data_IF_204359806834
#
_entry.id   IF_204359806834
#
_cell.length_a   1.000
_cell.length_b   1.000
_cell.length_c   1.000
_cell.angle_alpha   90.00
_cell.angle_beta   90.00
_cell.angle_gamma   90.00
#
_symmetry.space_group_name_H-M   'P 1'
#
loop_
_entity.id
_entity.type
_entity.pdbx_description
1 polymer ?
#
# COMPACT_ATOMS: atom_id res chain seq x y z
N UNK A 1 54.61 -18.88 -84.67
CA UNK A 1 53.57 -18.40 -85.09
C UNK A 1 52.20 -18.80 -83.88
N UNK A 2 51.86 -17.06 -83.22
CA UNK A 2 50.74 -16.56 -83.02
C UNK A 2 50.07 -17.52 -81.90
N UNK A 3 49.89 -17.44 -80.47
CA UNK A 3 49.85 -15.97 -79.38
C UNK A 3 49.71 -16.33 -78.27
N UNK A 4 49.95 -15.47 -77.37
CA UNK A 4 50.14 -14.91 -75.90
C UNK A 4 48.37 -14.84 -75.16
N UNK A 5 48.08 -15.32 -74.19
CA UNK A 5 47.92 -14.27 -73.25
C UNK A 5 47.37 -15.51 -71.66
N UNK A 6 47.45 -14.85 -70.85
CA UNK A 6 48.02 -13.66 -69.70
C UNK A 6 47.09 -14.43 -68.69
N UNK A 7 48.01 -13.74 -67.40
CA UNK A 7 47.74 -13.13 -65.74
C UNK A 7 47.53 -14.09 -64.40
N UNK A 8 48.00 -14.50 -63.79
CA UNK A 8 47.94 -14.00 -62.49
C UNK A 8 47.36 -14.18 -60.89
N UNK A 9 48.30 -14.99 -59.95
CA UNK A 9 48.53 -14.38 -59.05
C UNK A 9 47.35 -14.13 -57.57
N UNK A 10 48.13 -15.13 -56.51
CA UNK A 10 47.98 -14.54 -55.62
C UNK A 10 47.84 -15.64 -54.65
N UNK A 11 48.40 -16.06 -53.09
CA UNK A 11 48.53 -16.58 -51.83
C UNK A 11 46.83 -16.59 -50.91
N UNK A 12 46.76 -17.12 -50.29
CA UNK A 12 46.54 -16.82 -48.62
C UNK A 12 46.51 -18.12 -48.18
N UNK A 13 47.13 -17.69 -46.59
CA UNK A 13 46.98 -18.61 -45.33
C UNK A 13 45.51 -18.68 -44.87
N UNK A 14 45.00 -19.65 -44.23
CA UNK A 14 44.31 -19.70 -43.40
C UNK A 14 44.74 -20.36 -41.93
N UNK A 15 44.56 -19.59 -41.22
CA UNK A 15 44.64 -19.98 -39.41
C UNK A 15 43.23 -20.35 -39.17
N UNK A 16 42.72 -21.86 -38.34
CA UNK A 16 42.00 -22.07 -37.70
C UNK A 16 40.85 -20.94 -36.53
N UNK A 17 40.10 -20.58 -36.79
CA UNK A 17 39.22 -19.74 -35.61
C UNK A 17 38.80 -20.72 -35.21
N UNK A 18 38.89 -20.08 -33.72
CA UNK A 18 38.47 -20.28 -32.59
C UNK A 18 36.89 -20.66 -32.68
N UNK A 19 35.89 -21.37 -32.14
CA UNK A 19 34.72 -21.06 -32.58
C UNK A 19 34.05 -19.84 -31.36
N UNK A 20 33.09 -18.88 -31.66
CA UNK A 20 32.06 -18.06 -31.33
C UNK A 20 31.93 -18.32 -30.02
N UNK A 21 31.79 -17.80 -28.63
CA UNK A 21 31.25 -17.82 -27.86
C UNK A 21 29.31 -18.46 -27.91
N UNK A 22 28.49 -18.98 -27.37
CA UNK A 22 27.39 -19.22 -27.41
C UNK A 22 26.95 -17.76 -27.17
N UNK A 23 25.59 -17.55 -28.10
CA UNK A 23 25.22 -16.26 -27.76
C UNK A 23 24.13 -16.06 -26.20
N UNK A 24 24.38 -15.23 -25.75
CA UNK A 24 23.24 -15.60 -24.31
C UNK A 24 21.91 -15.35 -25.19
N UNK A 25 21.11 -16.67 -24.35
CA UNK A 25 19.83 -17.18 -24.45
C UNK A 25 19.04 -15.69 -23.94
N UNK A 26 18.75 -14.37 -25.05
CA UNK A 26 18.23 -12.98 -24.76
C UNK A 26 17.01 -12.97 -23.95
N UNK A 27 17.17 -13.60 -22.74
CA UNK A 27 15.32 -13.59 -21.87
C UNK A 27 15.45 -11.80 -22.31
N UNK A 28 14.18 -11.71 -23.16
CA UNK A 28 13.91 -10.50 -23.68
C UNK A 28 13.39 -9.12 -23.06
N UNK A 29 13.64 -10.05 -21.47
CA UNK A 29 12.52 -9.03 -20.39
C UNK A 29 13.46 -8.36 -19.91
N UNK A 30 14.83 -8.71 -19.62
CA UNK A 30 15.99 -8.52 -18.79
C UNK A 30 16.92 -7.49 -19.77
N UNK A 31 17.36 -6.59 -19.20
CA UNK A 31 19.05 -6.09 -19.38
C UNK A 31 19.87 -6.28 -18.99
N UNK A 32 20.77 -6.43 -18.76
CA UNK A 32 22.07 -6.22 -18.24
C UNK A 32 22.86 -4.65 -17.57
N UNK A 33 22.41 -4.50 -16.16
CA UNK A 33 22.51 -3.34 -15.61
C UNK A 33 24.25 -3.76 -15.76
N UNK A 34 25.12 -4.67 -14.75
CA UNK A 34 26.20 -4.80 -14.84
C UNK A 34 26.81 -6.27 -15.21
N UNK A 35 27.98 -6.16 -15.35
CA UNK A 35 28.69 -7.37 -15.63
C UNK A 35 29.69 -7.58 -14.65
N UNK A 36 29.74 -9.15 -14.19
CA UNK A 36 31.32 -9.75 -13.03
C UNK A 36 32.22 -9.55 -13.81
N UNK A 37 33.58 -9.53 -12.87
CA UNK A 37 34.86 -9.04 -12.96
C UNK A 37 35.30 -10.33 -13.70
N UNK A 38 34.57 -11.76 -13.92
CA UNK A 38 36.04 -12.85 -13.71
C UNK A 38 35.38 -13.81 -13.12
N UNK A 39 36.27 -15.21 -13.40
CA UNK A 39 36.36 -16.22 -12.59
C UNK A 39 37.96 -16.70 -13.14
N UNK A 40 38.79 -15.83 -12.97
CA UNK A 40 40.16 -15.97 -12.98
C UNK A 40 40.81 -16.35 -11.24
N UNK A 41 41.65 -16.66 -10.65
CA UNK A 41 42.32 -17.23 -9.45
C UNK A 41 42.32 -16.35 -8.44
N UNK A 42 42.55 -14.93 -9.15
CA UNK A 42 42.65 -13.67 -8.20
C UNK A 42 41.28 -12.68 -8.42
N UNK A 43 40.54 -12.96 -9.36
CA UNK A 43 39.40 -12.47 -9.92
C UNK A 43 38.76 -12.08 -8.13
N UNK A 44 38.40 -10.85 -8.30
CA UNK A 44 37.52 -10.67 -6.55
C UNK A 44 36.36 -9.97 -7.36
N UNK A 45 35.30 -10.31 -6.68
CA UNK A 45 33.82 -9.37 -7.05
C UNK A 45 33.36 -8.85 -5.40
N UNK A 46 32.03 -8.35 -6.02
CA UNK A 46 31.36 -8.13 -4.20
C UNK A 46 29.48 -8.43 -5.09
N UNK A 47 29.27 -9.42 -4.46
CA UNK A 47 27.57 -9.06 -4.70
C UNK A 47 26.59 -8.20 -4.12
N UNK A 48 25.37 -7.99 -4.27
CA UNK A 48 24.57 -6.88 -4.19
C UNK A 48 24.31 -6.63 -2.80
N UNK A 49 24.44 -5.78 -2.08
CA UNK A 49 24.23 -5.58 -0.17
C UNK A 49 22.87 -4.37 -0.39
N UNK A 50 21.83 -4.68 -0.29
CA UNK A 50 20.69 -3.81 -0.31
C UNK A 50 19.73 -3.83 0.47
N UNK A 51 18.74 -3.14 0.15
CA UNK A 51 17.14 -2.90 0.43
C UNK A 51 16.71 -3.65 -0.31
N UNK A 52 15.19 -4.36 -0.38
CA UNK A 52 14.02 -4.67 -1.13
C UNK A 52 14.72 -6.31 -1.39
N UNK A 53 15.34 -6.87 -0.73
CA UNK A 53 15.57 -8.17 -1.03
C UNK A 53 14.80 -9.40 -0.44
N UNK A 54 14.42 -9.81 -1.37
CA UNK A 54 13.53 -10.64 -1.44
C UNK A 54 13.80 -12.13 -1.17
N UNK A 55 14.51 -12.99 -1.84
CA UNK A 55 15.35 -14.26 -1.81
C UNK A 55 16.43 -15.02 -2.20
N UNK A 56 17.02 -15.95 -2.46
CA UNK A 56 17.84 -16.87 -2.92
C UNK A 56 17.57 -17.67 -3.61
N UNK A 57 18.50 -18.37 -4.13
CA UNK A 57 18.48 -19.83 -5.18
C UNK A 57 19.59 -19.84 -5.44
N UNK A 58 20.25 -21.63 -5.60
CA UNK A 58 21.35 -21.78 -6.14
C UNK A 58 21.41 -22.30 -7.44
N UNK A 59 21.82 -22.26 -8.47
CA UNK A 59 21.10 -22.57 -9.74
C UNK A 59 22.31 -23.49 -10.44
N UNK A 60 22.48 -24.22 -11.38
CA UNK A 60 23.59 -24.97 -11.54
C UNK A 60 24.36 -24.16 -12.33
N UNK A 61 25.67 -24.58 -11.97
CA UNK A 61 27.38 -24.24 -12.59
C UNK A 61 27.73 -24.71 -13.28
N UNK A 62 27.16 -25.99 -13.83
CA UNK A 62 28.19 -25.95 -15.14
C UNK A 62 28.46 -25.04 -16.22
N UNK A 63 27.27 -24.12 -16.34
CA UNK A 63 27.68 -22.48 -16.82
C UNK A 63 27.64 -21.55 -16.23
N UNK A 64 27.77 -20.73 -16.18
CA UNK A 64 26.95 -19.52 -15.38
C UNK A 64 25.53 -18.96 -16.09
N UNK A 65 24.86 -20.02 -15.48
CA UNK A 65 23.21 -20.07 -15.66
C UNK A 65 22.15 -18.71 -15.70
N UNK A 66 23.06 -17.55 -16.58
CA UNK A 66 21.94 -17.03 -16.52
C UNK A 66 20.25 -16.87 -16.38
N UNK A 67 19.68 -18.04 -17.74
CA UNK A 67 18.53 -18.16 -17.78
C UNK A 67 18.08 -18.58 -16.66
N UNK A 68 18.95 -19.54 -15.44
CA UNK A 68 17.50 -20.40 -14.66
C UNK A 68 17.64 -19.14 -13.32
N UNK A 69 18.44 -18.43 -13.11
CA UNK A 69 18.35 -17.36 -12.46
C UNK A 69 16.92 -16.38 -12.68
N UNK A 70 16.96 -15.51 -13.96
CA UNK A 70 15.91 -14.99 -14.39
C UNK A 70 14.47 -15.46 -14.36
N UNK A 71 14.43 -16.67 -14.66
CA UNK A 71 13.13 -17.41 -14.38
C UNK A 71 13.30 -17.95 -13.24
N UNK A 72 13.94 -17.84 -11.97
CA UNK A 72 13.57 -18.08 -10.61
C UNK A 72 13.40 -16.24 -10.19
N UNK A 73 14.01 -15.42 -10.72
CA UNK A 73 13.36 -14.35 -10.38
C UNK A 73 11.42 -13.92 -10.99
N UNK A 74 11.29 -14.77 -12.34
CA UNK A 74 9.97 -14.78 -12.48
C UNK A 74 8.95 -15.42 -12.13
N UNK A 75 9.55 -16.35 -11.10
CA UNK A 75 8.99 -17.06 -10.03
C UNK A 75 7.82 -16.22 -9.13
N UNK A 76 9.50 -15.84 -8.45
CA UNK A 76 9.17 -14.80 -6.96
C UNK A 76 8.09 -13.63 -7.88
N UNK A 77 6.80 -13.53 -6.88
CA UNK A 77 6.41 -12.50 -6.74
C UNK A 77 7.05 -10.90 -6.75
N UNK A 78 7.08 -9.65 -7.24
CA UNK A 78 7.78 -8.67 -6.78
C UNK A 78 9.04 -8.76 -7.44
N UNK A 79 9.73 -9.62 -7.95
CA UNK A 79 11.28 -9.73 -8.15
C UNK A 79 10.87 -8.88 -9.85
N UNK A 80 12.13 -7.56 -9.49
CA UNK A 80 12.14 -7.09 -10.67
C UNK A 80 13.94 -7.00 -11.17
N UNK A 81 14.86 -7.67 -9.93
CA UNK A 81 16.05 -7.66 -10.26
C UNK A 81 16.86 -9.02 -9.90
N UNK A 82 17.86 -9.22 -10.86
CA UNK A 82 18.42 -10.41 -10.29
C UNK A 82 19.44 -10.29 -10.42
N UNK A 83 20.30 -10.96 -9.27
CA UNK A 83 22.09 -11.28 -9.14
C UNK A 83 22.64 -11.61 -8.64
N UNK A 84 23.09 -12.72 -9.91
CA UNK A 84 23.91 -13.92 -10.71
C UNK A 84 25.18 -13.73 -9.79
N UNK A 85 25.58 -14.70 -9.38
CA UNK A 85 27.63 -14.76 -8.42
C UNK A 85 27.77 -15.68 -8.22
N UNK A 86 29.24 -15.94 -8.12
CA UNK A 86 30.03 -17.38 -7.31
C UNK A 86 29.82 -17.03 -6.08
N UNK A 87 30.13 -17.72 -5.08
CA UNK A 87 30.20 -17.73 -3.59
C UNK A 87 30.77 -18.92 -3.14
N UNK A 88 32.72 -18.63 -2.85
CA UNK A 88 33.58 -20.20 -2.58
C UNK A 88 33.68 -19.48 -1.14
N UNK A 89 34.51 -20.95 -0.97
CA UNK A 89 34.86 -20.89 0.36
C UNK A 89 33.49 -21.16 1.00
N UNK A 90 32.48 -22.12 1.08
CA UNK A 90 30.82 -21.91 1.90
C UNK A 90 30.69 -23.56 1.60
N UNK A 91 30.64 -24.16 2.57
CA UNK A 91 31.08 -25.69 2.64
C UNK A 91 29.39 -25.83 2.41
N UNK A 92 28.78 -24.66 2.93
CA UNK A 92 26.95 -25.60 2.82
C UNK A 92 26.62 -25.17 1.33
N UNK A 93 27.15 -24.52 0.22
CA UNK A 93 26.93 -24.42 -1.26
C UNK A 93 27.74 -25.58 -2.17
N UNK A 94 29.26 -25.48 -1.28
CA UNK A 94 30.34 -26.65 -1.85
C UNK A 94 29.69 -27.93 -1.95
N UNK A 95 28.66 -28.39 -0.64
CA UNK A 95 28.20 -29.83 -0.67
C UNK A 95 26.78 -30.08 -1.67
N UNK A 96 26.39 -28.79 -1.61
CA UNK A 96 24.91 -28.67 -2.44
C UNK A 96 24.77 -29.00 -3.76
N UNK A 97 26.45 -29.29 -4.37
CA UNK A 97 26.71 -29.62 -5.93
C UNK A 97 26.19 -28.22 -6.51
N UNK A 98 26.45 -27.02 -5.99
CA UNK A 98 26.31 -25.32 -7.11
C UNK A 98 26.43 -24.25 -5.99
N UNK A 99 27.74 -23.30 -6.45
CA UNK A 99 28.53 -22.51 -5.63
C UNK A 99 27.86 -21.14 -6.70
N UNK A 100 26.82 -21.30 -7.14
CA UNK A 100 26.36 -20.39 -8.42
C UNK A 100 25.26 -19.65 -7.82
N UNK A 101 25.26 -18.67 -6.59
CA UNK A 101 23.98 -18.03 -6.21
C UNK A 101 23.33 -16.86 -7.49
N UNK A 102 22.08 -17.42 -7.28
CA UNK A 102 20.78 -16.55 -7.26
C UNK A 102 19.95 -15.60 -6.40
N UNK A 103 20.42 -14.20 -5.98
CA UNK A 103 19.53 -13.41 -5.54
C UNK A 103 18.88 -12.60 -6.04
N UNK A 104 17.80 -12.46 -5.45
CA UNK A 104 16.49 -11.53 -6.00
C UNK A 104 16.31 -10.52 -5.53
N UNK A 105 15.60 -8.92 -5.80
CA UNK A 105 15.12 -8.30 -5.40
C UNK A 105 13.77 -7.61 -5.79
N UNK A 106 13.33 -6.96 -5.16
CA UNK A 106 11.99 -6.03 -5.68
C UNK A 106 12.19 -4.72 -6.17
N UNK A 107 13.49 -4.29 -6.26
CA UNK A 107 13.49 -3.21 -7.09
C UNK A 107 14.92 -2.89 -8.03
N UNK A 108 15.46 -1.82 -8.88
CA UNK A 108 16.55 -2.29 -9.76
C UNK A 108 17.62 -1.98 -8.63
N UNK A 109 18.96 -2.63 -8.93
CA UNK A 109 19.97 -2.61 -8.44
C UNK A 109 21.29 -1.97 -9.51
N UNK A 110 22.15 -1.49 -8.44
CA UNK A 110 23.35 -0.83 -9.26
C UNK A 110 24.58 -1.32 -9.03
N UNK A 111 25.71 -1.34 -9.83
CA UNK A 111 26.87 -1.61 -9.93
C UNK A 111 27.42 -0.99 -8.37
N UNK A 112 27.12 0.23 -7.34
CA UNK A 112 27.30 0.84 -6.82
C UNK A 112 26.70 0.26 -5.10
N UNK A 113 25.91 -0.82 -5.41
CA UNK A 113 26.16 -1.44 -4.32
C UNK A 113 26.34 -2.67 -4.00
N UNK A 114 27.52 -3.29 -5.20
CA UNK A 114 28.35 -4.46 -4.98
C UNK A 114 29.14 -3.86 -3.52
N UNK A 115 28.79 -3.98 -2.44
CA UNK A 115 29.54 -4.10 -1.28
C UNK A 115 29.95 -5.33 -0.52
N UNK A 116 29.15 -6.43 -1.04
CA UNK A 116 29.07 -7.44 0.04
C UNK A 116 30.09 -8.78 -0.62
N UNK A 117 31.46 -8.31 -0.09
CA UNK A 117 33.08 -9.00 -0.87
C UNK A 117 32.92 -10.73 -0.60
N UNK A 118 31.91 -11.19 0.34
CA UNK A 118 32.14 -12.14 1.57
C UNK A 118 32.69 -12.10 2.89
N UNK A 119 34.17 -13.00 3.11
CA UNK A 119 35.27 -12.51 3.97
C UNK A 119 34.81 -13.25 5.12
N UNK A 120 33.52 -14.21 4.90
CA UNK A 120 33.44 -15.16 6.58
C UNK A 120 34.61 -15.89 6.42
N UNK A 121 34.71 -16.91 7.45
CA UNK A 121 35.09 -18.28 7.92
C UNK A 121 33.84 -19.22 8.36
N UNK A 122 33.87 -19.33 7.05
CA UNK A 122 32.38 -20.93 7.19
C UNK A 122 33.46 -22.25 6.80
N UNK A 123 34.30 -22.19 6.36
CA UNK A 123 34.74 -23.73 6.59
C UNK A 123 36.17 -23.52 7.43
N UNK A 124 36.72 -25.06 8.01
CA UNK A 124 37.51 -25.21 8.86
C UNK A 124 38.98 -24.29 8.30
N UNK A 125 39.77 -24.49 8.76
CA UNK A 125 41.13 -24.54 8.35
C UNK A 125 41.83 -25.48 7.79
N UNK A 126 42.65 -25.41 6.81
CA UNK A 126 43.35 -24.12 6.34
C UNK A 126 42.52 -23.45 5.60
N UNK A 127 41.11 -23.78 4.71
CA UNK A 127 40.38 -23.03 3.92
C UNK A 127 40.46 -21.69 4.08
N UNK A 128 40.55 -20.58 2.99
CA UNK A 128 40.40 -19.17 3.11
C UNK A 128 39.09 -18.82 3.45
N UNK A 129 38.86 -17.60 3.82
CA UNK A 129 37.48 -16.97 3.85
C UNK A 129 36.88 -16.96 2.54
N UNK A 130 35.52 -16.83 2.64
CA UNK A 130 34.80 -17.16 1.55
C UNK A 130 34.60 -15.73 0.94
N UNK A 131 34.69 -15.70 -0.67
CA UNK A 131 34.70 -14.56 -1.14
C UNK A 131 34.20 -14.29 -2.59
N UNK A 132 33.53 -13.50 -3.42
CA UNK A 132 32.57 -13.30 -4.40
C UNK A 132 33.24 -13.30 -5.99
N UNK A 133 32.60 -13.99 -6.88
CA UNK A 133 33.39 -14.14 -8.47
C UNK A 133 32.29 -13.56 -9.23
N UNK A 134 32.05 -13.28 -10.13
CA UNK A 134 31.49 -12.88 -11.87
C UNK A 134 30.25 -12.51 -10.95
N UNK A 135 29.89 -11.65 -10.22
CA UNK A 135 28.87 -10.83 -10.04
C UNK A 135 28.03 -10.24 -10.87
N UNK A 136 27.47 -10.77 -11.82
CA UNK A 136 26.35 -9.72 -12.90
C UNK A 136 24.71 -9.90 -12.47
N UNK A 137 24.52 -8.52 -12.95
CA UNK A 137 23.24 -7.71 -11.96
C UNK A 137 22.28 -7.73 -13.89
N UNK A 138 20.83 -8.20 -13.71
CA UNK A 138 20.24 -7.56 -14.75
C UNK A 138 18.78 -7.33 -14.05
N UNK A 139 18.32 -6.88 -14.37
CA UNK A 139 16.58 -5.50 -14.53
C UNK A 139 15.58 -5.78 -15.45
N UNK A 140 14.87 -5.93 -14.77
CA UNK A 140 13.23 -5.94 -15.85
C UNK A 140 13.41 -4.74 -16.90
N UNK A 141 13.28 -4.90 -18.12
CA UNK A 141 13.45 -3.54 -18.85
C UNK A 141 12.35 -2.81 -18.51
N UNK A 142 10.97 -3.10 -18.35
CA UNK A 142 10.13 -2.00 -17.63
C UNK A 142 9.55 -2.53 -16.15
N UNK A 143 9.51 -1.62 -15.75
CA UNK A 143 8.56 -2.16 -14.18
C UNK A 143 7.23 -1.83 -14.56
N UNK A 144 6.34 -2.86 -14.22
CA UNK A 144 5.05 -3.03 -14.15
C UNK A 144 4.63 -2.13 -12.97
N UNK A 145 3.62 -1.27 -12.76
CA UNK A 145 2.71 -0.37 -12.04
C UNK A 145 2.41 -1.92 -10.67
N UNK A 146 2.55 -1.57 -9.65
CA UNK A 146 2.04 -2.22 -9.21
C UNK A 146 0.30 -2.33 -8.59
N UNK A 147 -0.43 -3.95 -8.41
CA UNK A 147 -1.80 -3.89 -8.49
C UNK A 147 -2.22 -2.72 -7.18
N UNK A 148 -3.05 -2.26 -7.98
CA UNK A 148 -3.99 -1.83 -6.18
C UNK A 148 -4.35 -2.44 -5.41
N UNK A 149 -4.29 -2.33 -4.02
CA UNK A 149 -4.72 -3.05 -3.31
C UNK A 149 -6.14 -2.90 -3.22
N UNK A 150 -7.06 -4.31 -2.86
CA UNK A 150 -7.95 -4.23 -2.60
C UNK A 150 -8.81 -3.34 -1.45
N UNK A 151 -9.64 -2.73 -1.67
CA UNK A 151 -10.48 -1.60 -0.78
C UNK A 151 -9.62 -0.33 -1.00
N UNK A 152 -8.92 -0.06 -2.08
CA UNK A 152 -8.03 0.89 -2.18
C UNK A 152 -8.52 1.34 -3.73
N UNK A 153 -8.47 2.71 -3.90
CA UNK A 153 -8.33 3.28 -5.56
C UNK A 153 -6.54 4.37 -5.57
N UNK A 154 -6.11 4.22 -6.64
CA UNK A 154 -5.20 4.90 -7.00
C UNK A 154 -5.60 6.28 -7.63
N UNK A 155 -4.72 7.10 -6.82
CA UNK A 155 -5.53 8.72 -7.01
C UNK A 155 -4.05 9.01 -7.66
N UNK A 156 -2.93 9.24 -7.53
CA UNK A 156 -1.85 9.60 -8.78
C UNK A 156 -0.94 8.99 -8.35
N UNK A 157 0.60 9.08 -9.28
CA UNK A 157 1.58 8.48 -9.98
C UNK A 157 1.96 7.39 -10.36
N UNK A 158 2.92 7.67 -10.65
CA UNK A 158 4.41 7.81 -9.71
C UNK A 158 4.73 8.76 -10.28
N UNK A 159 5.16 10.13 -9.18
CA UNK A 159 5.77 11.42 -9.27
C UNK A 159 6.96 11.02 -8.54
N UNK A 160 8.00 11.98 -8.40
CA UNK A 160 9.16 12.22 -7.88
C UNK A 160 8.91 13.32 -6.43
N UNK A 161 7.54 13.33 -5.80
CA UNK A 161 7.63 13.85 -4.48
C UNK A 161 6.61 13.21 -3.55
N UNK A 162 6.54 12.89 -2.32
CA UNK A 162 6.48 12.91 -1.30
C UNK A 162 4.98 14.09 -1.06
N UNK A 163 3.97 13.23 -0.63
CA UNK A 163 2.96 14.19 -0.07
C UNK A 163 3.01 15.20 1.34
N UNK A 164 2.77 16.50 1.33
CA UNK A 164 2.82 17.08 1.71
C UNK A 164 1.45 17.81 2.16
N UNK A 165 0.65 17.35 3.12
CA UNK A 165 -0.45 17.48 2.98
C UNK A 165 -1.17 17.32 4.73
N UNK A 166 -2.36 18.18 4.87
CA UNK A 166 -2.93 17.81 6.64
C UNK A 166 -3.26 16.87 6.57
N UNK A 167 -3.76 16.59 7.69
CA UNK A 167 -4.18 15.02 8.16
C UNK A 167 -3.10 13.98 8.54
N UNK A 168 -1.78 13.93 9.11
CA UNK A 168 -0.78 13.28 8.59
C UNK A 168 -0.70 12.13 10.01
N UNK A 169 -0.42 11.02 9.89
CA UNK A 169 -1.04 10.07 10.79
C UNK A 169 0.21 9.28 11.12
N UNK A 170 1.54 9.67 10.54
CA UNK A 170 2.85 9.29 11.05
C UNK A 170 3.12 8.37 9.50
N UNK A 171 4.31 7.46 9.71
CA UNK A 171 4.78 6.94 8.79
C UNK A 171 5.29 5.64 9.26
N UNK A 172 6.02 4.79 8.45
CA UNK A 172 5.81 3.35 8.16
C UNK A 172 7.12 3.06 7.29
N UNK A 173 8.40 2.11 7.83
CA UNK A 173 9.25 2.00 7.00
C UNK A 173 8.98 0.39 6.12
N UNK A 174 9.11 0.30 5.41
CA UNK A 174 8.73 -0.65 4.18
C UNK A 174 10.60 -1.63 4.09
N UNK A 175 10.16 -2.59 3.14
CA UNK A 175 11.77 -3.57 3.08
C UNK A 175 11.69 -3.34 1.63
N UNK A 176 10.52 -3.31 0.71
CA UNK A 176 10.34 -3.35 -0.99
C UNK A 176 9.59 -2.47 -0.87
N UNK A 177 9.14 -1.74 -1.99
CA UNK A 177 8.10 -1.10 -2.38
C UNK A 177 6.81 -1.63 -2.55
N UNK A 178 6.12 -2.01 -1.96
CA UNK A 178 5.52 -3.61 -1.42
C UNK A 178 4.08 -1.99 -0.98
N UNK A 179 3.10 -2.22 -1.77
CA UNK A 179 1.63 -1.48 -1.87
C UNK A 179 0.85 -2.18 -0.59
N UNK A 180 0.79 -3.20 -1.18
CA UNK A 180 -0.26 -4.03 -0.58
C UNK A 180 0.04 -3.80 0.97
N UNK A 181 1.74 -3.80 1.48
CA UNK A 181 2.13 -3.94 2.67
C UNK A 181 1.37 -2.48 3.50
N UNK A 182 1.64 -1.24 2.95
CA UNK A 182 1.41 -0.21 3.03
C UNK A 182 -0.21 0.52 3.06
N UNK A 183 -0.99 -0.71 2.32
CA UNK A 183 -2.10 -0.62 2.39
C UNK A 183 -2.49 -1.52 3.94
N UNK A 184 -2.12 -2.45 4.22
CA UNK A 184 -2.16 -3.00 5.92
C UNK A 184 -1.60 -2.21 6.63
N UNK A 185 -0.41 -1.12 6.60
CA UNK A 185 -0.01 -0.35 7.56
C UNK A 185 -0.88 0.84 7.61
N UNK A 186 -1.87 1.36 7.19
CA UNK A 186 -3.15 2.39 6.60
C UNK A 186 -4.55 1.41 7.51
N UNK A 187 -4.64 0.19 7.13
CA UNK A 187 -5.48 -0.48 7.94
C UNK A 187 -5.34 -0.32 9.32
N UNK A 188 -4.50 -0.98 9.79
CA UNK A 188 -4.16 -1.07 11.04
C UNK A 188 -3.60 0.48 11.94
N UNK A 189 -3.53 1.15 11.24
CA UNK A 189 -3.05 2.41 11.98
C UNK A 189 -4.25 3.18 12.69
N UNK A 190 -3.96 3.00 13.90
CA UNK A 190 -4.81 3.86 15.13
C UNK A 190 -5.30 5.24 14.62
N UNK A 191 -7.06 5.07 14.86
CA UNK A 191 -7.72 6.53 14.60
C UNK A 191 -6.90 7.53 15.11
N UNK A 192 -7.19 9.30 14.59
CA UNK A 192 -6.73 10.21 15.01
C UNK A 192 -8.23 10.20 15.83
N UNK A 193 -7.59 11.09 16.94
CA UNK A 193 -9.00 12.03 17.38
C UNK A 193 -9.56 12.83 16.86
N UNK A 194 -9.46 13.34 15.99
CA UNK A 194 -9.88 14.24 15.57
C UNK A 194 -10.34 13.78 13.65
N UNK A 195 -9.52 13.38 13.09
CA UNK A 195 -9.37 12.76 11.74
C UNK A 195 -10.02 11.46 11.58
N UNK A 196 -10.39 10.87 12.76
CA UNK A 196 -10.95 9.42 12.42
C UNK A 196 -9.60 8.54 11.91
N UNK A 197 -10.25 7.53 11.28
CA UNK A 197 -9.38 6.45 10.56
C UNK A 197 -8.28 6.84 9.66
N UNK A 198 -7.53 6.02 9.02
CA UNK A 198 -6.68 6.48 7.99
C UNK A 198 -7.74 6.22 6.56
N UNK A 199 -7.50 7.11 5.89
CA UNK A 199 -8.29 7.11 4.47
C UNK A 199 -7.40 7.06 3.57
N UNK A 200 -6.40 7.25 3.44
CA UNK A 200 -5.07 7.64 2.41
C UNK A 200 -4.02 7.36 2.95
N UNK A 201 -2.78 6.78 1.77
CA UNK A 201 -1.67 6.61 2.17
C UNK A 201 -0.71 6.92 0.76
N UNK A 202 0.62 7.53 0.58
CA UNK A 202 1.50 8.23 0.22
C UNK A 202 2.66 6.60 -0.09
N UNK A 203 2.92 5.90 -0.76
CA UNK A 203 4.06 4.86 -0.72
C UNK A 203 5.48 5.62 -1.68
N UNK A 204 6.43 5.74 -1.38
CA UNK A 204 7.43 5.66 -2.33
C UNK A 204 8.51 5.61 -1.89
N UNK A 205 9.43 5.70 -2.77
CA UNK A 205 10.79 6.06 -2.47
C UNK A 205 12.12 6.61 -2.46
N UNK A 206 12.81 6.36 -1.42
CA UNK A 206 14.48 7.21 -0.91
C UNK A 206 15.59 6.82 -1.56
N UNK A 207 15.80 7.28 -1.81
CA UNK A 207 17.26 6.97 -2.89
C UNK A 207 18.25 8.54 -2.42
N UNK A 208 19.01 7.54 -1.62
CA UNK A 208 20.51 8.46 -0.90
C UNK A 208 21.24 8.40 -2.46
N UNK A 209 22.31 9.32 -2.50
CA UNK A 209 23.30 9.35 -3.21
C UNK A 209 23.06 8.30 -5.06
N UNK A 210 22.13 8.50 -4.98
CA UNK A 210 21.69 7.09 -6.26
C UNK A 210 21.86 6.03 -6.04
N UNK A 211 21.46 5.73 -4.51
CA UNK A 211 20.82 4.51 -4.29
C UNK A 211 19.49 4.53 -3.59
N UNK A 212 18.25 3.04 -4.09
CA UNK A 212 17.63 2.92 -3.18
C UNK A 212 17.91 2.43 -1.67
N UNK A 213 17.42 3.29 -0.50
CA UNK A 213 17.39 2.92 0.65
C UNK A 213 16.40 2.21 1.21
N UNK A 214 15.20 3.04 0.91
CA UNK A 214 14.20 2.92 1.66
C UNK A 214 13.35 2.73 0.89
N UNK A 215 11.89 2.39 1.42
CA UNK A 215 10.15 2.83 1.57
C UNK A 215 10.16 2.99 2.23
N UNK A 216 8.99 4.41 1.94
CA UNK A 216 8.45 4.58 2.87
C UNK A 216 7.05 4.55 2.94
N UNK A 217 5.91 4.43 3.68
CA UNK A 217 4.61 4.75 3.77
C UNK A 217 4.20 5.67 4.69
N UNK A 218 3.59 6.57 4.00
CA UNK A 218 3.24 7.82 4.51
C UNK A 218 1.61 7.80 4.84
N UNK A 219 0.67 7.87 6.03
CA UNK A 219 -0.57 7.53 6.33
C UNK A 219 -0.92 9.10 6.20
N UNK A 220 -2.30 9.03 6.25
CA UNK A 220 -3.32 10.21 6.15
C UNK A 220 -4.67 9.88 6.23
N UNK A 221 -5.70 10.44 7.12
CA UNK A 221 -6.39 10.37 7.92
C UNK A 221 -7.88 11.71 6.53
N UNK A 222 -6.67 12.72 5.96
CA UNK A 222 -7.58 13.08 4.49
C UNK A 222 -7.23 12.72 4.01
N UNK A 223 -8.09 12.51 2.82
CA UNK A 223 -7.54 12.39 1.33
C UNK A 223 -6.77 13.77 0.24
N UNK A 224 -5.48 12.79 0.20
CA UNK A 224 -4.58 14.15 -0.57
C UNK A 224 -4.60 13.89 -2.02
N UNK A 225 -4.04 14.77 -2.89
CA UNK A 225 -4.08 14.74 -4.52
C UNK A 225 -2.68 14.58 -5.25
N UNK A 226 -2.34 14.82 -6.10
CA UNK A 226 -1.11 14.91 -6.60
C UNK A 226 -0.41 16.33 -6.60
N UNK A 227 -1.07 17.15 -6.02
CA UNK A 227 -0.78 18.92 -5.36
C UNK A 227 -0.22 18.93 -4.38
N UNK A 228 -0.23 17.54 -3.76
CA UNK A 228 0.69 18.05 -2.22
C UNK A 228 1.64 17.08 -2.42
N UNK A 229 2.02 16.53 -3.48
CA UNK A 229 3.11 15.69 -3.60
C UNK A 229 4.40 16.68 -3.94
N UNK A 230 4.63 17.59 -3.36
CA UNK A 230 5.38 18.45 -3.16
C UNK A 230 7.09 18.35 -2.83
N UNK A 231 7.16 16.96 -1.63
CA UNK A 231 8.24 16.65 -0.85
C UNK A 231 9.36 15.67 -2.03
N UNK A 232 10.13 16.48 -2.23
CA UNK A 232 11.18 15.96 -3.48
C UNK A 232 12.39 15.66 -2.32
N UNK A 233 12.67 15.38 -1.01
CA UNK A 233 13.53 15.17 -0.43
C UNK A 233 14.74 16.07 0.05
N UNK A 234 15.93 16.22 0.70
CA UNK A 234 16.62 17.07 1.29
C UNK A 234 17.91 16.97 1.36
N UNK A 235 19.08 17.64 0.51
CA UNK A 235 20.29 16.83 0.44
C UNK A 235 20.51 16.05 -0.70
N UNK A 236 21.42 14.78 -0.39
CA UNK A 236 21.55 13.80 -0.83
C UNK A 236 20.21 12.63 -1.01
N UNK A 237 18.76 13.12 -0.45
CA UNK A 237 17.80 12.38 -0.48
C UNK A 237 16.93 12.94 -1.30
N UNK A 238 16.61 11.73 -2.23
CA UNK A 238 15.49 11.64 -3.38
C UNK A 238 14.14 11.23 -3.12
N UNK A 239 13.44 11.78 -3.41
CA UNK A 239 12.14 10.95 -3.70
C UNK A 239 11.56 10.55 -5.25
N UNK A 240 11.92 9.10 -5.02
CA UNK A 240 10.83 8.28 -6.75
C UNK A 240 9.93 7.68 -6.40
N UNK A 241 9.21 7.34 -7.42
CA UNK A 241 7.97 6.28 -7.41
C UNK A 241 6.88 6.62 -6.26
N UNK A 242 6.57 7.75 -5.91
CA UNK A 242 5.70 8.21 -5.35
C UNK A 242 4.08 8.14 -5.93
N UNK A 243 3.34 7.25 -4.94
CA UNK A 243 1.71 7.12 -5.55
C UNK A 243 1.18 6.68 -4.34
N UNK A 244 0.25 7.84 -4.37
CA UNK A 244 -1.15 8.18 -3.74
C UNK A 244 -2.31 7.04 -3.46
N UNK A 245 -2.73 6.75 -2.82
CA UNK A 245 -4.07 5.44 -2.91
C UNK A 245 -5.34 6.07 -1.67
N UNK A 246 -6.25 6.35 -2.31
CA UNK A 246 -7.30 6.47 -1.07
C UNK A 246 -8.40 4.79 -0.75
N UNK A 247 -8.60 4.64 0.56
CA UNK A 247 -9.36 3.93 0.95
C UNK A 247 -10.55 3.72 0.14
N UNK A 248 -11.71 3.14 -0.12
CA UNK A 248 -12.63 3.06 -0.64
C UNK A 248 -14.01 3.41 0.60
N UNK A 249 -14.67 4.58 0.44
CA UNK A 249 -16.16 4.24 1.66
C UNK A 249 -17.14 3.82 0.94
N UNK A 250 -17.32 2.76 1.49
CA UNK A 250 -18.30 1.77 0.53
C UNK A 250 -20.09 2.53 1.36
N UNK A 251 -19.73 3.33 2.61
CA UNK A 251 -20.62 4.52 2.89
C UNK A 251 -20.93 5.63 2.04
N UNK A 252 -22.12 5.78 1.42
CA UNK A 252 -21.89 7.66 0.95
C UNK A 252 -22.67 8.76 1.05
N UNK A 253 -21.87 9.53 1.01
CA UNK A 253 -21.69 10.23 1.80
C UNK A 253 -22.33 10.41 3.50
N UNK A 254 -21.50 10.03 4.04
CA UNK A 254 -21.47 9.63 5.71
C UNK A 254 -21.46 11.41 6.15
N UNK A 255 -20.90 12.13 5.68
CA UNK A 255 -21.03 13.56 6.59
C UNK A 255 -21.84 14.17 6.30
N UNK A 256 -22.83 13.45 5.67
CA UNK A 256 -24.43 14.42 5.06
C UNK A 256 -24.30 15.64 4.36
N UNK A 257 -23.43 16.31 3.59
CA UNK A 257 -23.34 17.35 2.89
C UNK A 257 -23.79 17.13 1.79
N UNK A 258 -24.59 15.98 0.89
CA UNK A 258 -25.35 16.09 0.28
C UNK A 258 -26.77 16.71 0.71
N UNK A 259 -27.26 16.62 1.80
CA UNK A 259 -28.54 17.46 2.49
C UNK A 259 -27.89 18.96 2.35
N UNK A 260 -28.58 19.86 1.38
CA UNK A 260 -28.09 21.20 1.57
C UNK A 260 -29.06 22.14 0.91
N UNK A 261 -30.47 21.90 1.14
CA UNK A 261 -32.31 22.45 0.68
C UNK A 261 -31.81 23.93 1.41
N UNK A 262 -30.89 24.34 2.17
CA UNK A 262 -31.08 25.43 2.76
C UNK A 262 -29.81 26.39 2.90
N UNK A 263 -29.64 27.95 3.36
CA UNK A 263 -28.52 28.36 3.47
C UNK A 263 -28.77 28.82 5.28
N UNK A 264 -29.61 28.49 5.98
CA UNK A 264 -29.46 28.41 7.35
C UNK A 264 -30.15 27.03 7.92
N UNK A 265 -30.07 27.01 9.45
CA UNK A 265 -30.39 25.74 9.88
C UNK A 265 -31.71 25.51 9.69
N UNK A 266 -31.71 23.99 8.79
CA UNK A 266 -32.63 22.94 8.72
C UNK A 266 -32.51 21.79 8.81
N UNK A 267 -33.22 21.11 8.94
CA UNK A 267 -33.60 19.67 9.06
C UNK A 267 -34.80 18.52 8.09
N UNK A 268 -34.44 17.39 7.76
CA UNK A 268 -35.05 16.62 7.29
C UNK A 268 -35.35 15.12 7.15
N UNK A 269 -35.98 14.47 7.54
CA UNK A 269 -36.54 12.88 7.71
C UNK A 269 -35.67 12.38 6.94
N UNK A 270 -35.25 12.81 5.48
CA UNK A 270 -34.41 11.58 4.86
C UNK A 270 -33.85 13.10 3.34
N UNK A 271 -33.24 12.29 2.61
CA UNK A 271 -32.85 12.86 1.79
C UNK A 271 -32.38 11.77 0.40
N UNK A 272 -31.64 12.01 -0.55
CA UNK A 272 -31.36 10.78 -1.32
C UNK A 272 -30.24 9.84 -1.19
N UNK A 273 -29.25 10.15 0.03
CA UNK A 273 -28.31 8.94 0.64
C UNK A 273 -28.71 8.45 2.08
N UNK A 274 -29.66 9.75 2.71
CA UNK A 274 -29.80 8.75 4.09
C UNK A 274 -31.54 9.11 4.57
N UNK A 275 -32.01 7.94 5.44
CA UNK A 275 -33.13 7.90 5.88
C UNK A 275 -33.33 7.56 7.20
N UNK A 276 -33.88 8.71 8.06
CA UNK A 276 -34.53 8.58 9.37
C UNK A 276 -35.46 8.12 9.17
N UNK A 277 -36.00 7.14 10.42
CA UNK A 277 -37.20 6.42 10.63
C UNK A 277 -37.66 6.56 12.09
N UNK A 278 -39.05 6.72 12.69
CA UNK A 278 -39.75 6.56 13.68
C UNK A 278 -40.35 5.62 13.67
N UNK A 279 -40.54 4.90 15.09
CA UNK A 279 -40.92 4.50 15.64
C UNK A 279 -42.37 4.68 15.68
N UNK A 280 -43.17 3.60 15.90
CA UNK A 280 -45.02 3.66 15.81
C UNK A 280 -45.23 4.99 17.16
N UNK A 281 -45.77 5.76 16.82
CA UNK A 281 -46.06 6.67 17.96
C UNK A 281 -45.07 7.76 17.94
N UNK A 282 -44.27 8.02 17.42
CA UNK A 282 -42.87 8.47 17.49
C UNK A 282 -42.97 9.72 16.24
N UNK A 283 -41.90 10.75 16.50
CA UNK A 283 -42.26 12.08 15.72
C UNK A 283 -40.72 12.43 15.68
N UNK A 284 -40.22 12.18 13.89
CA UNK A 284 -38.96 13.11 13.62
C UNK A 284 -38.03 12.17 14.76
N UNK A 285 -38.08 11.10 15.38
CA UNK A 285 -36.82 10.40 16.20
C UNK A 285 -35.52 9.87 15.44
N UNK A 286 -35.16 10.34 13.98
CA UNK A 286 -34.19 10.10 13.42
C UNK A 286 -34.09 11.47 12.22
N UNK A 287 -33.37 12.28 11.97
CA UNK A 287 -33.12 13.27 11.30
C UNK A 287 -31.78 14.01 10.50
N UNK A 288 -31.30 15.06 9.16
CA UNK A 288 -30.51 15.50 9.19
C UNK A 288 -30.53 16.59 9.26
N UNK A 289 -29.57 16.86 9.75
CA UNK A 289 -29.43 18.42 10.12
C UNK A 289 -28.46 19.07 8.85
N UNK A 290 -28.68 20.27 8.79
CA UNK A 290 -27.86 21.17 8.15
C UNK A 290 -27.36 22.44 9.21
N UNK A 291 -26.48 22.38 9.82
CA UNK A 291 -25.86 23.63 10.43
C UNK A 291 -25.00 23.31 10.96
N UNK A 292 -23.40 23.93 10.84
CA UNK A 292 -21.74 23.69 11.20
C UNK A 292 -21.97 23.79 12.43
N UNK A 293 -22.51 24.29 13.47
CA UNK A 293 -22.14 24.30 14.87
C UNK A 293 -22.65 22.79 15.42
N UNK A 294 -23.84 21.97 14.96
CA UNK A 294 -24.10 20.85 15.46
C UNK A 294 -22.93 19.79 14.56
N UNK A 295 -22.43 20.23 13.56
CA UNK A 295 -21.52 19.02 12.72
C UNK A 295 -20.08 18.60 13.34
N UNK A 296 -19.49 17.68 13.04
CA UNK A 296 -18.06 17.68 13.76
C UNK A 296 -17.03 18.05 12.57
N UNK A 297 -17.67 17.92 10.93
CA UNK A 297 -17.09 18.59 10.09
C UNK A 297 -17.80 19.26 9.16
N UNK A 298 -17.54 20.35 8.39
CA UNK A 298 -18.57 20.37 7.30
C UNK A 298 -20.17 21.33 7.74
N UNK A 299 -21.40 21.34 7.38
CA UNK A 299 -22.57 21.42 7.67
C UNK A 299 -23.76 20.65 7.93
N UNK A 300 -23.10 19.04 7.35
CA UNK A 300 -24.31 17.99 7.75
C UNK A 300 -24.10 17.42 8.75
N UNK A 301 -25.13 17.13 9.72
CA UNK A 301 -24.95 16.17 10.81
C UNK A 301 -26.26 15.47 10.69
N UNK A 302 -25.95 13.82 11.42
CA UNK A 302 -27.77 13.20 11.66
C UNK A 302 -27.93 13.22 12.97
N UNK A 303 -29.37 13.28 13.50
CA UNK A 303 -30.03 13.26 14.59
C UNK A 303 -30.26 12.20 14.68
N UNK A 304 -30.16 11.47 16.02
CA UNK A 304 -31.02 10.43 16.45
C UNK A 304 -31.55 11.17 18.27
N UNK A 305 -32.99 10.60 18.18
CA UNK A 305 -33.72 11.33 19.12
C UNK A 305 -34.70 12.21 18.75
N UNK A 306 -36.13 12.58 18.83
CA UNK A 306 -36.96 13.29 18.18
C UNK A 306 -36.72 14.87 18.06
N UNK A 307 -36.40 15.47 17.10
CA UNK A 307 -35.63 16.23 16.92
C UNK A 307 -36.40 18.11 17.35
N UNK A 308 -37.74 17.80 17.23
CA UNK A 308 -38.55 18.77 18.01
C UNK A 308 -38.41 18.36 19.52
N UNK A 309 -38.19 17.73 20.13
CA UNK A 309 -38.48 17.22 21.33
C UNK A 309 -39.77 17.02 21.71
N UNK A 310 -40.32 16.33 20.83
CA UNK A 310 -41.72 15.85 20.77
C UNK A 310 -42.73 14.68 21.95
N UNK A 311 -41.39 13.53 21.78
CA UNK A 311 -41.63 12.31 22.50
C UNK A 311 -40.00 11.81 22.73
N UNK A 312 -40.20 10.68 23.71
CA UNK A 312 -39.02 10.47 24.51
C UNK A 312 -38.60 8.98 23.51
N UNK A 313 -38.60 8.65 22.07
CA UNK A 313 -38.46 7.28 21.21
C UNK A 313 -37.16 7.55 20.42
N UNK A 314 -37.00 6.45 20.38
CA UNK A 314 -35.01 6.51 19.68
C UNK A 314 -35.88 6.17 17.90
N UNK A 315 -34.98 6.68 17.35
CA UNK A 315 -34.91 6.84 16.12
C UNK A 315 -33.86 5.74 15.25
N UNK A 316 -34.39 5.43 14.17
CA UNK A 316 -33.10 4.63 13.47
C UNK A 316 -32.57 5.47 12.04
N UNK A 317 -32.06 6.02 11.83
CA UNK A 317 -30.71 6.25 10.86
C UNK A 317 -30.21 5.30 9.81
N UNK A 318 -29.96 5.01 8.53
CA UNK A 318 -29.66 3.99 7.58
C UNK A 318 -29.60 4.87 6.50
N UNK A 319 -28.18 4.06 5.62
CA UNK A 319 -28.33 4.54 3.82
C UNK A 319 -29.44 4.18 3.50
N UNK A 320 -29.69 4.87 2.38
CA UNK A 320 -31.09 4.52 1.56
C UNK A 320 -30.55 2.99 0.63
N UNK A 321 -29.73 2.46 0.61
CA UNK A 321 -29.12 1.73 -0.46
C UNK A 321 -28.40 0.74 0.43
N UNK A 322 -28.41 -0.68 0.39
CA UNK A 322 -27.34 -1.47 0.81
C UNK A 322 -25.54 -1.37 0.78
N UNK A 323 -24.96 -1.46 1.52
CA UNK A 323 -23.42 -1.03 1.16
C UNK A 323 -22.97 -2.23 -0.08
N UNK A 324 -22.27 -1.46 -0.66
CA UNK A 324 -21.45 -2.61 -2.28
C UNK A 324 -20.46 -3.47 -1.37
N UNK A 325 -20.94 -3.66 -0.40
CA UNK A 325 -19.69 -4.99 -0.09
C UNK A 325 -19.76 -6.11 -0.52
N UNK A 326 -18.90 -7.06 -0.35
CA UNK A 326 -18.46 -8.39 -1.08
C UNK A 326 -18.26 -9.33 0.65
N UNK A 327 -19.42 -10.25 -0.21
CA UNK A 327 -19.63 -11.92 1.18
C UNK A 327 -18.23 -12.34 1.52
N UNK A 328 -17.72 -12.65 2.81
CA UNK A 328 -16.65 -12.82 3.23
C UNK A 328 -15.32 -12.31 3.57
N UNK A 329 -15.74 -10.93 3.30
CA UNK A 329 -14.70 -9.91 3.35
C UNK A 329 -14.76 -9.02 4.99
N UNK A 330 -14.10 -8.52 5.50
CA UNK A 330 -14.09 -7.68 6.94
C UNK A 330 -13.72 -6.29 6.54
N UNK A 331 -14.90 -5.37 7.54
CA UNK A 331 -14.80 -3.96 7.11
C UNK A 331 -14.87 -3.36 8.57
N UNK A 332 -14.36 -2.22 8.56
CA UNK A 332 -14.76 -1.44 9.93
C UNK A 332 -15.65 0.01 9.51
N UNK A 333 -16.77 -0.24 10.65
CA UNK A 333 -17.32 0.58 10.66
C UNK A 333 -16.74 2.23 11.40
N UNK A 334 -16.65 3.21 11.20
CA UNK A 334 -16.07 4.09 11.76
C UNK A 334 -16.71 5.48 11.87
N UNK A 335 -17.20 6.29 12.43
CA UNK A 335 -18.13 7.52 12.87
C UNK A 335 -17.90 7.76 14.02
N UNK A 336 -18.05 9.68 13.83
CA UNK A 336 -18.22 10.35 15.19
C UNK A 336 -19.58 10.75 15.90
N UNK A 337 -19.22 10.55 16.97
CA UNK A 337 -20.33 10.58 18.00
C UNK A 337 -20.23 11.86 18.74
N UNK A 338 -21.30 12.85 19.43
CA UNK A 338 -21.23 13.52 20.45
C UNK A 338 -22.77 13.32 20.98
N UNK A 339 -23.14 13.82 22.70
CA UNK A 339 -24.36 13.68 22.88
C UNK A 339 -23.96 14.92 24.19
N UNK A 340 -23.87 16.22 23.49
CA UNK A 340 -24.05 17.44 24.29
C UNK A 340 -24.48 18.40 24.16
N UNK A 341 -25.64 18.48 24.08
CA UNK A 341 -27.01 19.33 23.60
C UNK A 341 -27.16 19.42 24.81
N UNK A 342 -28.48 18.66 24.90
CA UNK A 342 -28.75 18.58 26.96
C UNK A 342 -27.75 18.92 27.99
N UNK A 343 -27.79 19.08 29.27
CA UNK A 343 -27.48 19.41 30.66
C UNK A 343 -26.76 17.69 30.66
N UNK A 344 -25.87 17.37 31.60
CA UNK A 344 -25.23 16.38 31.37
C UNK A 344 -25.82 15.18 32.35
N UNK A 345 -27.07 15.44 33.25
CA UNK A 345 -27.78 14.40 33.74
C UNK A 345 -28.66 14.16 33.00
N UNK A 346 -29.45 14.59 31.75
CA UNK A 346 -30.32 14.62 30.66
C UNK A 346 -29.78 13.62 29.87
N UNK A 347 -28.58 13.92 29.75
CA UNK A 347 -27.61 12.98 28.12
C UNK A 347 -27.73 11.50 28.83
N UNK A 348 -27.36 11.63 30.24
CA UNK A 348 -26.58 9.97 30.97
C UNK A 348 -27.06 9.37 30.35
N UNK A 349 -28.70 9.03 29.74
CA UNK A 349 -28.87 8.05 28.65
C UNK A 349 -28.88 7.51 27.21
N UNK A 350 -28.20 8.23 26.89
CA UNK A 350 -27.91 8.57 25.51
C UNK A 350 -26.85 7.10 25.24
N UNK A 351 -27.33 6.67 23.74
CA UNK A 351 -26.89 5.57 22.94
C UNK A 351 -27.47 5.33 21.89
N UNK A 352 -26.39 4.57 20.86
CA UNK A 352 -26.70 4.41 19.77
C UNK A 352 -26.32 2.58 19.51
N UNK A 353 -26.81 2.07 19.26
CA UNK A 353 -26.80 1.03 18.63
C UNK A 353 -26.36 0.70 17.26
N UNK A 354 -25.05 -0.05 16.74
CA UNK A 354 -24.49 0.10 15.39
C UNK A 354 -24.99 -1.12 14.87
N UNK A 355 -25.99 -1.18 13.84
CA UNK A 355 -26.51 -2.16 13.78
C UNK A 355 -26.19 -2.68 12.01
N UNK A 356 -26.05 -3.94 11.91
CA UNK A 356 -25.37 -4.65 10.55
C UNK A 356 -26.20 -5.84 10.72
N UNK A 357 -27.41 -5.87 9.28
CA UNK A 357 -28.16 -6.74 8.52
C UNK A 357 -29.38 -6.79 9.85
N UNK A 358 -29.52 -5.55 10.67
CA UNK A 358 -30.26 -5.49 11.39
C UNK A 358 -30.21 -6.62 12.77
N UNK A 359 -28.99 -6.59 12.95
CA UNK A 359 -28.48 -7.23 14.46
C UNK A 359 -27.61 -6.16 14.71
N UNK A 360 -27.66 -6.26 16.29
CA UNK A 360 -26.63 -5.09 17.35
C UNK A 360 -25.62 -5.91 17.10
N UNK A 361 -24.52 -4.80 16.57
CA UNK A 361 -22.97 -5.57 16.70
C UNK A 361 -22.45 -4.94 17.62
N UNK A 362 -22.76 -3.79 18.51
CA UNK A 362 -22.49 -3.04 19.33
C UNK A 362 -23.31 -2.28 19.72
N UNK A 363 -23.40 -1.46 21.17
CA UNK A 363 -23.56 -0.29 21.57
C UNK A 363 -23.02 0.10 22.68
N UNK A 364 -22.93 1.72 21.96
CA UNK A 364 -21.88 3.11 22.48
C UNK A 364 -23.25 3.37 23.66
N UNK A 365 -23.01 4.10 24.45
CA UNK A 365 -23.60 4.49 26.06
C UNK A 365 -22.42 5.67 26.56
N UNK A 366 -21.95 6.92 26.13
CA UNK A 366 -21.26 7.70 26.15
C UNK A 366 -21.46 8.47 27.03
N UNK A 367 -22.90 8.75 27.52
CA UNK A 367 -23.82 9.95 28.53
C UNK A 367 -23.26 11.24 28.24
N UNK A 368 -23.07 12.21 28.60
CA UNK A 368 -22.49 13.64 28.18
C UNK A 368 -20.98 13.78 27.39
N UNK A 369 -20.92 13.64 26.36
CA UNK A 369 -19.59 13.56 25.38
C UNK A 369 -20.28 14.96 24.29
N UNK A 370 -18.55 15.11 24.17
CA UNK A 370 -18.15 16.24 22.99
C UNK A 370 -18.10 14.83 21.85
N UNK A 371 -17.71 15.14 20.48
CA UNK A 371 -17.16 14.65 19.55
C UNK A 371 -15.80 13.92 19.97
N UNK A 372 -16.35 12.31 19.77
CA UNK A 372 -15.86 11.48 19.90
C UNK A 372 -15.49 10.28 18.73
N UNK A 373 -14.79 9.64 18.61
CA UNK A 373 -14.93 8.73 16.93
C UNK A 373 -14.69 7.32 17.87
N UNK A 374 -15.50 6.31 17.07
CA UNK A 374 -16.12 5.22 16.95
C UNK A 374 -15.68 4.41 16.03
N UNK A 375 -14.89 2.81 16.52
CA UNK A 375 -14.74 2.19 15.01
C UNK A 375 -14.79 0.52 15.38
N UNK A 376 -15.29 -0.26 14.46
CA UNK A 376 -16.38 -1.75 14.91
C UNK A 376 -15.71 -2.56 13.53
N UNK A 377 -15.72 -3.57 14.02
CA UNK A 377 -15.85 -4.92 12.74
C UNK A 377 -16.43 -5.28 12.50
N UNK A 378 -17.13 -5.61 11.67
CA UNK A 378 -17.66 -6.77 10.86
C UNK A 378 -17.60 -7.53 9.43
N UNK A 379 -18.31 -8.77 9.11
CA UNK A 379 -17.90 -9.56 8.44
C UNK A 379 -19.54 -9.27 7.36
N UNK A 380 -19.01 -9.33 6.20
CA UNK A 380 -20.13 -8.72 5.17
C UNK A 380 -20.75 -10.59 4.88
N UNK A 381 -22.06 -10.03 4.43
CA UNK A 381 -22.47 -11.59 3.64
C UNK A 381 -22.86 -10.73 2.28
N UNK A 382 -22.78 -9.31 1.98
CA UNK A 382 -22.52 -8.77 0.50
C UNK A 382 -23.53 -8.24 0.49
N UNK A 383 -23.64 -6.89 -0.09
CA UNK A 383 -25.29 -6.10 0.02
C UNK A 383 -25.70 -5.95 1.23
N UNK A 384 -24.62 -5.38 2.42
CA UNK A 384 -24.86 -5.60 3.62
C UNK A 384 -25.60 -4.56 3.69
N UNK A 385 -26.99 -4.07 4.85
CA UNK A 385 -27.48 -3.30 5.42
C UNK A 385 -26.59 -2.69 6.74
N UNK A 386 -26.78 -1.21 6.48
CA UNK A 386 -25.94 -0.91 7.83
C UNK A 386 -27.11 0.12 8.48
N UNK A 387 -27.25 0.52 10.33
CA UNK A 387 -27.75 1.01 10.20
C UNK A 387 -27.89 1.49 12.16
N UNK A 388 -27.58 3.03 12.63
CA UNK A 388 -27.78 3.16 13.55
C UNK A 388 -29.03 3.61 14.43
N UNK A 389 -29.52 3.09 15.48
CA UNK A 389 -30.76 2.40 16.33
C UNK A 389 -30.11 3.65 17.68
N UNK A 390 -31.22 4.46 17.79
CA UNK A 390 -30.84 5.06 19.47
C UNK A 390 -31.38 6.74 19.57
N UNK A 391 -30.36 7.27 20.35
CA UNK A 391 -30.80 9.07 20.81
C UNK A 391 -32.51 8.66 21.72
N UNK A 392 -32.76 9.71 22.05
CA UNK A 392 -34.10 9.64 23.10
C UNK A 392 -34.28 11.11 23.62
N UNK A 393 -34.90 12.42 22.88
CA UNK A 393 -35.13 13.05 23.85
C UNK A 393 -35.24 12.94 25.05
N UNK A 394 -35.10 13.62 26.24
CA UNK A 394 -33.82 14.99 25.71
C UNK A 394 -32.07 14.21 25.61
N UNK A 395 -31.59 12.94 25.75
CA UNK A 395 -30.79 12.71 25.68
C UNK A 395 -30.40 12.25 23.74
N UNK A 396 -29.88 13.66 23.24
CA UNK A 396 -29.57 13.17 21.85
C UNK A 396 -28.47 12.64 21.42
N UNK A 397 -28.23 11.85 19.83
CA UNK A 397 -27.04 11.39 20.18
C UNK A 397 -26.84 12.00 18.69
N UNK A 398 -25.78 12.81 18.23
CA UNK A 398 -25.29 12.76 17.06
C UNK A 398 -24.10 12.17 16.00
N UNK A 399 -24.37 12.27 15.04
CA UNK A 399 -23.28 10.91 14.28
C UNK A 399 -23.05 12.23 12.96
N UNK A 400 -21.82 11.57 13.04
CA UNK A 400 -21.26 12.22 11.63
C UNK A 400 -19.55 11.50 11.27
N UNK A 401 -19.67 11.78 9.61
CA UNK A 401 -18.44 11.27 9.20
C UNK A 401 -18.09 9.71 8.95
N UNK A 402 -19.67 9.17 8.94
CA UNK A 402 -19.68 7.53 8.60
C UNK A 402 -19.19 7.46 8.17
N UNK A 403 -18.04 5.99 7.97
CA UNK A 403 -17.34 5.22 7.14
C UNK A 403 -17.80 4.04 7.19
N UNK A 404 -17.45 3.08 6.41
CA UNK A 404 -17.13 1.78 6.04
C UNK A 404 -16.19 1.34 5.16
N UNK A 405 -14.73 0.74 5.33
CA UNK A 405 -13.91 0.32 4.67
C UNK A 405 -13.49 -1.01 4.52
N UNK A 406 -12.94 -1.94 3.85
CA UNK A 406 -12.49 -2.71 3.85
C UNK A 406 -11.18 -3.43 4.39
N UNK A 407 -10.79 -3.99 5.20
CA UNK A 407 -9.70 -4.53 6.34
C UNK A 407 -8.90 -5.07 5.36
#
# INVERSE_FOLDING_TARGET
MTTVTSRDIISSESRRAVATSPSPSSNSKYDLVFSGTGTGPDDRDASIQGAAYLTFTVVDNSTYNVGACLDFCDSVSSCVFANLYYEFNNPGLDAGKSNLKCAVYSDIRTTKEKTNFGGQQLAPLPSGLTFIQKSSGFALKSLTNPPTPSGYEPVFGPLDGANNAPGYMGFAFLNSYDVDACAQECNTRGADGQGGACQFFNIWRAVVNGNPTTYTCSMYFIVADASSAVNTGQGDLKVTLSRGYKRTNFVIDGGFEGFNECDDFCFESSYANWIGTSPAGGDTDASIFFFPDFAHAGNGVALLGSANGVDALAGTLAPTKPLATVAGKKYSIGFFHASSFAPPSQEAPAFVDIQWNGATVATIRPGFSGWAFFQFTVEAKGSDLLSFHGGAAPAWSFLDDISVFEL
#
